data_IF_692129489757
#
_entry.id   IF_692129489757
#
_cell.length_a   1.000
_cell.length_b   1.000
_cell.length_c   1.000
_cell.angle_alpha   90.00
_cell.angle_beta   90.00
_cell.angle_gamma   90.00
#
_symmetry.space_group_name_H-M   'P 1'
#
loop_
_entity.id
_entity.type
_entity.pdbx_description
1 polymer ?
#
# COMPACT_ATOMS: atom_id res chain seq x y z
N UNK A 1 -18.87 24.83 24.21
CA UNK A 1 -17.81 25.12 22.95
C UNK A 1 -17.53 24.10 21.94
N UNK A 2 -18.26 24.74 20.38
CA UNK A 2 -17.82 23.38 19.51
C UNK A 2 -16.53 23.65 19.07
N UNK A 3 -15.57 22.89 19.65
CA UNK A 3 -14.41 22.68 19.42
C UNK A 3 -14.34 22.94 17.04
N UNK A 4 -13.75 23.68 16.85
CA UNK A 4 -13.97 23.78 14.91
C UNK A 4 -12.95 22.63 14.42
N UNK A 5 -13.52 21.33 13.45
CA UNK A 5 -12.87 20.87 13.02
C UNK A 5 -11.69 20.73 12.80
N UNK A 6 -11.10 21.93 12.30
CA UNK A 6 -9.56 22.56 11.99
C UNK A 6 -8.77 22.19 13.57
N UNK A 7 -9.48 22.83 14.62
CA UNK A 7 -8.57 22.04 16.09
C UNK A 7 -8.45 21.15 16.15
N UNK A 8 -9.58 20.01 16.11
CA UNK A 8 -9.17 18.48 16.26
C UNK A 8 -8.30 18.00 15.40
N UNK A 9 -8.06 18.60 13.99
CA UNK A 9 -7.02 18.07 13.09
C UNK A 9 -5.89 18.44 13.72
N UNK A 10 -5.51 19.29 13.99
CA UNK A 10 -4.42 19.84 14.46
C UNK A 10 -3.68 19.37 15.52
N UNK A 11 -4.68 19.56 16.71
CA UNK A 11 -4.41 18.68 18.20
C UNK A 11 -4.30 17.37 17.25
N UNK A 12 -4.89 16.56 17.25
CA UNK A 12 -4.82 15.04 16.57
C UNK A 12 -3.14 14.67 16.13
N UNK A 13 -3.01 15.69 14.79
CA UNK A 13 -1.44 15.69 14.40
C UNK A 13 -0.02 15.82 15.13
N UNK A 14 -0.57 16.99 15.97
CA UNK A 14 0.70 17.18 16.98
C UNK A 14 1.29 16.14 17.84
N UNK A 15 -0.09 15.42 18.08
CA UNK A 15 0.06 14.61 19.24
C UNK A 15 0.44 12.74 19.06
N UNK A 16 -0.17 12.58 17.33
CA UNK A 16 -0.10 11.45 17.00
C UNK A 16 -0.17 11.75 15.53
N UNK A 17 1.59 12.01 14.71
CA UNK A 17 2.11 11.87 13.20
C UNK A 17 1.07 10.76 12.80
N UNK A 18 0.86 11.04 11.49
CA UNK A 18 0.29 9.73 10.61
C UNK A 18 1.65 9.07 10.69
N UNK A 19 1.34 7.50 10.70
CA UNK A 19 2.32 6.48 10.16
C UNK A 19 1.94 6.01 9.11
N UNK A 20 2.09 5.86 8.12
CA UNK A 20 1.88 6.05 6.32
C UNK A 20 2.50 4.48 6.54
N UNK A 21 1.95 3.21 6.58
CA UNK A 21 2.63 2.24 5.88
C UNK A 21 3.18 1.86 4.58
N UNK A 22 3.12 2.60 4.26
CA UNK A 22 3.37 2.28 2.74
C UNK A 22 3.78 3.75 1.69
N UNK A 23 5.04 3.34 1.26
CA UNK A 23 5.18 4.11 -0.12
C UNK A 23 6.76 3.21 -0.74
N UNK A 24 6.59 3.95 -1.63
CA UNK A 24 8.17 3.34 -3.14
C UNK A 24 9.20 4.29 -3.31
N UNK A 25 9.42 5.20 -2.11
CA UNK A 25 10.23 5.85 -2.28
C UNK A 25 11.84 5.45 -2.98
N UNK A 26 12.32 4.70 -2.19
CA UNK A 26 13.69 3.83 -3.04
C UNK A 26 13.28 3.53 -4.47
N UNK A 27 12.19 3.46 -4.45
CA UNK A 27 11.57 2.77 -6.20
C UNK A 27 11.94 4.19 -6.96
N UNK A 28 11.06 5.50 -6.40
CA UNK A 28 10.74 6.66 -6.87
C UNK A 28 12.49 7.22 -7.37
N UNK A 29 13.47 7.17 -6.09
CA UNK A 29 15.06 7.65 -6.00
C UNK A 29 15.36 7.19 -7.40
N UNK A 30 15.65 5.25 -7.49
CA UNK A 30 16.00 4.65 -8.30
C UNK A 30 16.10 4.94 -9.38
N UNK A 31 14.47 5.33 -9.94
CA UNK A 31 14.11 6.09 -11.46
C UNK A 31 14.49 7.15 -11.97
N UNK A 32 14.68 8.01 -10.84
CA UNK A 32 14.05 9.69 -11.28
C UNK A 32 15.54 9.69 -10.81
N UNK A 33 16.95 9.59 -10.16
CA UNK A 33 17.84 10.31 -9.43
C UNK A 33 18.79 9.81 -9.17
N UNK A 34 18.62 8.07 -9.73
CA UNK A 34 19.91 7.22 -9.55
C UNK A 34 20.24 6.77 -8.01
N UNK A 35 19.13 6.64 -7.39
CA UNK A 35 19.38 6.51 -5.53
C UNK A 35 19.92 7.59 -5.30
N UNK A 36 20.33 9.16 -5.94
CA UNK A 36 20.36 10.13 -5.01
C UNK A 36 19.34 10.28 -4.14
N UNK A 37 19.88 10.99 -2.55
CA UNK A 37 19.18 11.21 -1.64
C UNK A 37 19.07 13.02 -0.79
N UNK A 38 20.01 13.43 -2.31
CA UNK A 38 20.37 15.08 -2.01
C UNK A 38 18.98 15.18 -1.78
N UNK A 39 18.86 16.57 -0.98
CA UNK A 39 17.91 17.33 -0.65
C UNK A 39 16.84 16.48 -0.11
N UNK A 40 16.63 15.41 0.16
CA UNK A 40 15.44 14.65 0.70
C UNK A 40 15.17 15.41 2.40
N UNK A 41 15.58 16.01 3.05
CA UNK A 41 15.59 16.65 4.22
C UNK A 41 14.89 17.85 3.92
N UNK A 42 15.08 18.58 2.67
CA UNK A 42 14.83 19.88 2.99
C UNK A 42 13.34 20.04 1.76
N UNK A 43 12.76 18.59 1.58
CA UNK A 43 11.71 18.29 0.49
C UNK A 43 12.34 17.98 -1.18
N UNK A 44 11.70 17.35 -1.57
CA UNK A 44 11.70 16.98 -3.17
C UNK A 44 10.65 17.39 -3.81
N UNK A 45 10.33 18.41 -4.99
CA UNK A 45 9.18 18.45 -5.71
C UNK A 45 8.67 17.72 -6.37
N UNK A 46 9.95 16.58 -6.82
CA UNK A 46 9.49 15.41 -7.47
C UNK A 46 9.09 14.34 -6.77
N UNK A 47 9.16 13.80 -5.74
CA UNK A 47 8.89 12.96 -4.72
C UNK A 47 7.71 13.13 -4.09
N UNK A 48 7.33 12.21 -3.87
CA UNK A 48 5.68 12.21 -2.70
C UNK A 48 5.91 12.36 -0.71
N UNK A 49 7.50 11.58 -0.72
CA UNK A 49 7.86 11.89 0.72
C UNK A 49 9.44 12.11 1.17
N UNK A 50 9.21 12.07 2.33
CA UNK A 50 10.82 12.48 2.64
C UNK A 50 11.30 11.65 3.68
N UNK A 51 12.86 11.37 3.94
CA UNK A 51 13.44 10.05 4.70
C UNK A 51 13.51 10.19 6.28
N UNK A 52 13.38 9.51 6.76
CA UNK A 52 14.29 8.86 8.04
C UNK A 52 14.39 7.64 7.88
N UNK A 53 15.82 7.89 8.29
CA UNK A 53 16.19 5.72 8.84
C UNK A 53 15.20 4.50 8.88
N UNK A 54 15.97 3.95 7.60
CA UNK A 54 15.23 2.59 7.53
C UNK A 54 15.52 1.61 8.46
N UNK A 55 14.63 1.15 9.41
CA UNK A 55 14.61 0.06 10.22
C UNK A 55 13.29 -1.35 9.92
N UNK A 56 13.80 -2.06 9.11
CA UNK A 56 12.50 -3.09 8.48
C UNK A 56 12.15 -3.42 9.40
N UNK A 57 10.55 -3.52 9.68
CA UNK A 57 9.69 -4.04 10.91
C UNK A 57 8.67 -4.95 9.87
N UNK A 58 8.59 -4.66 9.12
CA UNK A 58 7.66 -5.87 8.63
C UNK A 58 8.06 -6.29 6.74
N UNK A 59 7.62 -7.65 6.03
CA UNK A 59 8.47 -8.17 5.21
C UNK A 59 6.87 -8.21 4.22
N UNK A 60 6.60 -7.78 3.49
CA UNK A 60 5.82 -8.01 2.22
C UNK A 60 5.58 -9.90 1.29
N UNK A 61 4.72 -10.49 1.39
CA UNK A 61 5.28 -11.57 1.50
C UNK A 61 5.41 -12.39 -0.39
N UNK A 62 4.56 -11.10 -1.19
CA UNK A 62 4.91 -11.18 -2.86
C UNK A 62 4.56 -9.58 -3.15
N UNK A 63 5.20 -9.28 -4.21
CA UNK A 63 4.86 -8.74 -4.97
C UNK A 63 3.85 -8.55 -6.47
N UNK A 64 3.50 -8.25 -7.34
CA UNK A 64 2.75 -8.02 -8.09
C UNK A 64 2.88 -9.76 -8.97
N UNK A 65 4.20 -10.52 -8.56
CA UNK A 65 4.21 -11.59 -9.10
C UNK A 65 4.08 -12.99 -8.12
N UNK A 66 3.86 -14.19 -8.21
CA UNK A 66 4.24 -15.29 -7.60
C UNK A 66 5.36 -15.44 -6.75
N UNK A 67 5.61 -15.97 -5.27
CA UNK A 67 6.97 -16.06 -5.31
C UNK A 67 6.97 -17.50 -5.30
N UNK A 68 8.01 -18.51 -4.95
CA UNK A 68 8.17 -19.83 -5.07
C UNK A 68 7.55 -20.65 -3.84
N UNK A 69 6.62 -19.85 -3.27
CA UNK A 69 6.26 -20.07 -1.92
C UNK A 69 5.47 -19.60 -1.19
N UNK A 70 4.94 -18.24 -2.22
CA UNK A 70 3.12 -17.94 -2.00
C UNK A 70 2.89 -17.28 -3.37
N UNK A 71 1.43 -17.19 -3.06
CA UNK A 71 0.59 -16.76 -4.33
C UNK A 71 -0.40 -15.26 -4.35
N UNK A 72 0.57 -14.61 -5.24
CA UNK A 72 0.17 -12.83 -5.42
C UNK A 72 -1.29 -12.93 -5.81
N UNK A 73 -2.29 -11.62 -5.68
CA UNK A 73 -3.39 -11.22 -6.13
C UNK A 73 -3.61 -10.78 -7.92
N UNK A 74 -2.05 -10.76 -8.13
CA UNK A 74 -1.92 -9.96 -9.54
C UNK A 74 -1.24 -11.41 -10.44
N UNK A 75 -1.22 -12.44 -10.18
CA UNK A 75 -0.57 -13.56 -10.85
C UNK A 75 -1.16 -14.07 -11.39
N UNK A 76 -1.62 -15.56 -11.77
CA UNK A 76 -1.73 -17.08 -11.69
C UNK A 76 -1.27 -17.69 -10.44
N UNK A 77 -2.75 -18.47 -10.12
CA UNK A 77 -2.40 -18.98 -8.97
C UNK A 77 -1.38 -20.48 -9.02
N UNK A 78 -0.12 -20.33 -8.36
CA UNK A 78 0.87 -21.61 -8.54
C UNK A 78 0.70 -22.76 -7.69
N UNK A 79 0.99 -21.95 -5.70
CA UNK A 79 0.99 -22.66 -4.97
C UNK A 79 0.16 -23.20 -4.06
N UNK A 80 -1.18 -22.41 -4.21
CA UNK A 80 -2.78 -22.63 -3.56
C UNK A 80 -2.85 -21.66 -1.85
N UNK A 81 -1.99 -20.26 -1.92
CA UNK A 81 -1.73 -19.89 -1.45
C UNK A 81 -0.34 -20.22 -0.52
N UNK A 82 -0.30 -20.23 0.65
CA UNK A 82 1.58 -20.90 1.52
C UNK A 82 1.81 -22.16 0.91
N UNK A 83 3.07 -22.63 1.10
CA UNK A 83 3.14 -23.68 0.85
C UNK A 83 4.04 -23.82 2.48
N UNK A 84 5.21 -25.03 2.75
CA UNK A 84 5.61 -25.39 3.83
C UNK A 84 6.91 -24.06 3.89
N UNK A 85 7.18 -23.90 2.67
CA UNK A 85 8.17 -22.89 2.95
C UNK A 85 7.78 -21.67 3.22
N UNK A 86 6.79 -21.17 2.93
CA UNK A 86 6.16 -19.75 2.80
C UNK A 86 5.81 -20.12 4.49
N UNK A 87 5.06 -21.00 5.14
CA UNK A 87 4.82 -21.04 6.40
C UNK A 87 6.07 -21.20 7.45
N UNK A 88 7.36 -21.66 7.39
CA UNK A 88 8.19 -21.43 7.95
C UNK A 88 9.18 -19.97 7.92
N UNK A 89 8.77 -19.36 6.76
CA UNK A 89 8.70 -17.94 6.79
C UNK A 89 8.01 -17.43 7.36
N UNK A 90 6.96 -17.15 7.96
CA UNK A 90 6.06 -16.56 8.86
C UNK A 90 6.31 -17.00 10.07
N UNK A 91 6.58 -18.39 10.24
CA UNK A 91 7.34 -18.53 11.39
C UNK A 91 8.47 -18.01 12.33
N UNK A 92 9.75 -17.62 11.67
CA UNK A 92 10.38 -16.89 11.24
C UNK A 92 10.52 -15.48 11.31
N UNK A 93 9.74 -15.13 11.14
CA UNK A 93 9.16 -13.35 10.69
C UNK A 93 8.82 -13.25 12.11
N UNK A 94 7.51 -13.91 13.22
CA UNK A 94 6.80 -14.02 14.08
C UNK A 94 8.27 -14.37 15.19
N UNK A 95 9.11 -14.88 14.81
CA UNK A 95 10.49 -15.44 16.01
C UNK A 95 11.25 -14.54 16.07
N UNK A 96 11.25 -13.33 15.06
CA UNK A 96 12.34 -12.17 15.12
C UNK A 96 11.33 -11.02 15.49
N UNK A 97 10.31 -11.08 15.23
CA UNK A 97 9.09 -9.44 15.99
C UNK A 97 9.16 -9.02 14.19
N UNK A 98 9.86 -9.58 13.60
CA UNK A 98 8.94 -8.65 12.31
C UNK A 98 7.45 -9.17 11.57
N UNK A 99 7.00 -8.12 11.21
CA UNK A 99 5.00 -8.43 11.08
C UNK A 99 5.30 -8.58 9.37
N UNK A 100 4.24 -9.94 9.41
CA UNK A 100 4.06 -10.04 8.30
C UNK A 100 3.09 -9.58 7.57
N UNK A 101 3.59 -9.00 6.23
CA UNK A 101 2.81 -7.95 5.30
C UNK A 101 2.16 -8.87 4.49
N UNK A 102 0.23 -8.65 4.71
CA UNK A 102 -0.21 -9.19 3.53
C UNK A 102 -1.11 -8.35 2.45
N UNK A 103 -0.20 -7.60 2.18
CA UNK A 103 -0.49 -6.74 0.73
C UNK A 103 0.33 -7.42 -0.05
N UNK A 104 -0.52 -7.24 -1.49
CA UNK A 104 -0.42 -7.71 -2.80
C UNK A 104 -0.54 -9.06 -2.64
N UNK A 105 -0.74 -9.83 -1.91
CA UNK A 105 -0.59 -12.07 -1.62
C UNK A 105 -2.53 -12.43 -2.24
N UNK A 106 -2.56 -13.18 -2.69
CA UNK A 106 -3.91 -13.61 -2.92
C UNK A 106 -4.41 -14.10 -1.76
N UNK A 107 -6.08 -13.74 -1.96
CA UNK A 107 -6.82 -14.37 -0.72
C UNK A 107 -6.64 -15.87 0.00
N UNK A 108 -6.16 -16.39 -0.77
CA UNK A 108 -5.87 -17.88 -0.34
C UNK A 108 -4.44 -17.88 0.45
N UNK A 109 -3.78 -17.11 0.16
CA UNK A 109 -1.94 -16.65 1.19
C UNK A 109 -2.53 -15.89 2.33
N UNK A 110 -3.50 -14.55 2.12
CA UNK A 110 -4.15 -13.64 3.30
C UNK A 110 -4.51 -15.18 4.49
N UNK A 111 -5.38 -15.94 3.87
CA UNK A 111 -5.76 -17.19 5.17
C UNK A 111 -5.00 -17.84 5.67
N UNK A 112 -3.93 -18.40 4.61
CA UNK A 112 -3.08 -19.27 5.00
C UNK A 112 -2.46 -18.37 6.03
N UNK A 113 -1.46 -17.65 6.29
CA UNK A 113 -0.82 -16.42 6.81
C UNK A 113 -1.33 -16.19 8.11
N UNK A 114 -2.95 -15.67 7.58
CA UNK A 114 -3.24 -15.53 9.14
C UNK A 114 -3.71 -16.86 10.12
N UNK A 115 -3.83 -18.03 9.23
CA UNK A 115 -3.67 -19.33 10.48
C UNK A 115 -2.86 -19.45 10.58
N UNK A 116 -1.44 -19.18 10.08
CA UNK A 116 -0.10 -19.67 10.80
C UNK A 116 0.70 -18.63 11.49
N UNK A 117 0.22 -17.73 11.26
CA UNK A 117 0.59 -16.26 12.40
C UNK A 117 0.41 -16.48 13.53
N UNK A 118 1.23 -16.70 14.74
CA UNK A 118 1.43 -16.25 16.12
C UNK A 118 1.05 -14.76 16.90
N UNK A 119 1.81 -14.01 15.84
CA UNK A 119 1.90 -12.66 15.80
C UNK A 119 0.89 -11.59 15.29
N UNK A 120 0.39 -10.37 15.61
CA UNK A 120 -0.75 -9.89 15.16
C UNK A 120 -0.07 -9.58 13.12
N UNK A 121 -0.65 -9.32 12.20
CA UNK A 121 -0.36 -9.11 10.84
C UNK A 121 -1.02 -7.66 10.49
N UNK A 122 -0.05 -7.58 9.04
CA UNK A 122 -0.16 -6.29 8.83
C UNK A 122 -0.75 -6.34 7.21
N UNK A 123 -2.09 -5.43 6.93
CA UNK A 123 -1.81 -5.15 5.21
C UNK A 123 -1.47 -3.58 5.17
N UNK A 124 -0.01 -3.46 4.60
CA UNK A 124 0.69 -2.23 4.23
C UNK A 124 0.14 -0.89 3.59
N UNK A 125 -0.55 -1.38 2.69
CA UNK A 125 -1.29 -0.61 1.64
C UNK A 125 -2.53 -1.72 1.07
N UNK A 126 -3.89 -1.65 1.36
CA UNK A 126 -5.00 -2.10 0.90
C UNK A 126 -6.10 -1.72 0.88
N UNK A 127 -7.39 -1.83 -0.08
CA UNK A 127 -8.66 -1.07 0.43
C UNK A 127 -9.59 -2.36 0.44
N UNK A 128 -10.59 -2.07 1.13
CA UNK A 128 -11.71 -2.77 1.15
C UNK A 128 -12.83 -3.62 -0.15
N UNK A 129 -12.83 -4.98 -0.44
CA UNK A 129 -13.40 -5.38 -1.80
C UNK A 129 -14.84 -5.33 -1.44
N UNK A 130 -15.41 -5.12 -0.77
CA UNK A 130 -16.80 -4.52 -1.00
C UNK A 130 -17.44 -3.22 -1.77
N UNK A 131 -16.53 -2.84 -1.74
CA UNK A 131 -16.58 -0.86 -2.49
C UNK A 131 -16.23 -1.38 -3.93
N UNK A 132 -15.13 -2.25 -3.96
CA UNK A 132 -14.21 -2.19 -5.52
C UNK A 132 -14.12 -3.48 -5.26
N UNK A 133 -14.50 -4.28 -6.77
CA UNK A 133 -13.79 -5.77 -6.56
C UNK A 133 -12.35 -5.85 -7.03
N UNK A 134 -11.57 -4.95 -6.55
CA UNK A 134 -10.00 -5.66 -7.31
C UNK A 134 -9.55 -6.82 -6.41
N UNK A 135 -8.73 -7.48 -6.86
CA UNK A 135 -7.83 -8.42 -6.67
C UNK A 135 -7.01 -8.23 -5.34
N UNK A 136 -6.70 -6.79 -5.46
CA UNK A 136 -5.58 -5.85 -4.38
C UNK A 136 -6.13 -5.65 -3.09
N UNK A 137 -7.80 -5.84 -2.84
CA UNK A 137 -8.30 -5.22 -2.16
C UNK A 137 -9.03 -6.62 -1.66
N UNK A 138 -9.38 -6.24 0.01
CA UNK A 138 -9.43 -7.23 0.90
C UNK A 138 -10.91 -7.64 1.20
N UNK A 139 -11.37 -8.70 1.21
CA UNK A 139 -12.65 -9.29 1.34
C UNK A 139 -12.98 -8.95 2.92
N UNK A 140 -14.29 -8.94 3.30
CA UNK A 140 -14.76 -8.83 4.44
C UNK A 140 -14.54 -9.96 5.36
N UNK A 141 -15.31 -11.25 4.90
CA UNK A 141 -14.52 -11.82 5.95
C UNK A 141 -12.93 -12.30 6.85
N UNK A 142 -12.28 -11.85 5.40
CA UNK A 142 -10.60 -11.84 5.48
C UNK A 142 -10.24 -10.32 6.75
N UNK A 143 -10.88 -9.51 6.86
CA UNK A 143 -10.68 -8.37 7.65
C UNK A 143 -11.14 -8.90 8.80
N UNK A 144 -12.47 -10.09 9.08
CA UNK A 144 -12.79 -9.97 10.39
C UNK A 144 -11.61 -11.10 10.86
N UNK A 145 -11.24 -11.99 10.17
CA UNK A 145 -9.94 -12.85 10.47
C UNK A 145 -9.00 -11.99 10.76
N UNK A 146 -8.62 -10.80 10.10
CA UNK A 146 -7.51 -9.65 10.57
C UNK A 146 -7.82 -9.17 12.15
N UNK A 147 -9.46 -8.67 12.08
CA UNK A 147 -9.41 -8.51 13.72
C UNK A 147 -9.67 -9.41 14.62
N UNK A 148 -9.30 -10.94 14.30
CA UNK A 148 -9.53 -11.76 15.50
C UNK A 148 -8.25 -12.53 15.47
N UNK A 149 -7.00 -11.98 14.86
CA UNK A 149 -5.43 -11.81 14.99
C UNK A 149 -4.99 -10.67 15.18
N UNK A 150 -5.87 -9.67 15.81
CA UNK A 150 -5.58 -8.25 16.73
C UNK A 150 -4.65 -7.82 15.74
N UNK A 151 -4.51 -7.55 14.02
CA UNK A 151 -3.63 -7.01 13.12
C UNK A 151 -4.33 -5.80 12.37
N UNK A 152 -3.63 -5.25 11.74
CA UNK A 152 -4.12 -3.90 11.38
C UNK A 152 -4.18 -4.05 9.57
N UNK A 153 -5.40 -3.30 9.13
CA UNK A 153 -5.48 -2.65 7.43
C UNK A 153 -4.79 -1.67 7.18
N UNK A 154 -3.93 -0.90 6.47
CA UNK A 154 -4.10 0.09 6.73
C UNK A 154 -4.32 0.69 4.82
N UNK A 155 -5.08 1.90 5.03
CA UNK A 155 -5.83 1.60 3.99
C UNK A 155 -5.28 2.72 2.71
N UNK A 156 -5.43 1.89 1.69
CA UNK A 156 -4.13 2.77 0.38
C UNK A 156 -5.05 3.79 -0.52
N UNK A 157 -4.37 4.48 -0.91
CA UNK A 157 -5.13 5.75 -1.76
C UNK A 157 -5.56 5.61 -3.39
N UNK A 158 -4.48 4.39 -3.62
CA UNK A 158 -4.61 3.55 -5.37
C UNK A 158 -6.07 4.12 -6.11
N UNK A 159 -6.02 4.97 -6.79
CA UNK A 159 -7.63 5.12 -7.50
C UNK A 159 -8.03 3.97 -8.34
N UNK A 160 -7.19 3.07 -8.90
CA UNK A 160 -7.94 1.50 -9.30
C UNK A 160 -8.50 0.80 -7.95
N UNK A 161 -7.89 0.63 -6.84
CA UNK A 161 -8.68 0.19 -5.54
C UNK A 161 -9.72 0.84 -5.15
N UNK A 162 -9.72 1.94 -5.28
CA UNK A 162 -10.85 3.06 -4.85
C UNK A 162 -12.10 3.10 -5.54
N UNK A 163 -11.84 3.42 -6.58
CA UNK A 163 -12.93 3.27 -7.63
C UNK A 163 -13.07 2.32 -8.71
N UNK A 164 -14.27 1.72 -8.91
CA UNK A 164 -14.29 0.65 -9.82
C UNK A 164 -14.53 1.35 -11.02
N UNK A 165 -15.01 2.57 -11.27
CA UNK A 165 -15.01 3.66 -13.04
C UNK A 165 -13.43 4.05 -13.18
N UNK A 166 -12.64 3.99 -12.18
CA UNK A 166 -10.91 3.79 -12.40
C UNK A 166 -10.33 2.74 -13.07
N UNK A 167 -10.99 1.48 -11.88
CA UNK A 167 -10.61 0.42 -12.79
C UNK A 167 -10.92 -0.06 -14.02
N UNK A 168 -12.19 -0.11 -14.25
CA UNK A 168 -12.56 -0.41 -16.02
C UNK A 168 -12.09 0.54 -16.53
N UNK A 169 -11.94 1.94 -16.31
CA UNK A 169 -11.08 2.91 -17.16
C UNK A 169 -9.99 2.17 -17.10
N UNK A 170 -9.10 1.65 -16.55
CA UNK A 170 -7.55 0.89 -16.33
C UNK A 170 -7.58 -0.36 -17.43
N UNK A 171 -8.74 -1.02 -17.28
CA UNK A 171 -8.66 -2.20 -18.29
C UNK A 171 -8.97 -1.93 -19.74
N UNK A 172 -9.56 -0.51 -19.87
CA UNK A 172 -10.14 -0.50 -21.11
C UNK A 172 -8.55 0.52 -22.10
N UNK A 173 -7.85 1.36 -21.22
CA UNK A 173 -6.40 1.52 -21.81
C UNK A 173 -5.58 0.12 -21.69
N UNK A 174 -5.87 -0.92 -20.48
CA UNK A 174 -4.91 -1.79 -20.74
C UNK A 174 -5.44 -2.66 -22.35
N UNK A 175 -6.13 -2.70 -22.85
CA UNK A 175 -6.90 -3.27 -24.05
C UNK A 175 -6.47 -2.31 -25.22
N UNK A 176 -6.71 -1.15 -24.84
CA UNK A 176 -5.99 -0.09 -26.45
C UNK A 176 -4.45 -0.10 -25.84
N UNK A 177 -3.40 -0.36 -24.98
CA UNK A 177 -2.23 -1.09 -25.23
C UNK A 177 -1.82 -1.80 -25.74
N UNK A 178 -2.93 -3.19 -25.99
CA UNK A 178 -2.64 -4.36 -26.44
C UNK A 178 -2.90 -3.77 -28.10
N UNK A 179 -4.34 -3.25 -28.05
CA UNK A 179 -4.36 -3.26 -29.47
C UNK A 179 -3.30 -2.29 -30.36
N UNK A 180 -2.28 -1.33 -29.31
CA UNK A 180 -1.14 -0.46 -30.60
C UNK A 180 -0.30 -1.58 -30.50
N UNK A 181 0.15 -2.52 -29.86
CA UNK A 181 1.44 -3.66 -29.47
C UNK A 181 2.30 -3.06 -28.74
N UNK A 182 2.06 -1.98 -27.40
CA UNK A 182 2.55 -1.55 -26.13
C UNK A 182 2.81 -1.97 -25.40
N UNK A 183 3.63 -2.01 -24.60
CA UNK A 183 3.72 -3.20 -23.83
C UNK A 183 2.38 -2.73 -22.70
N UNK A 184 2.06 -3.88 -21.67
CA UNK A 184 1.03 -3.86 -20.78
C UNK A 184 2.13 -2.71 -19.93
N UNK A 185 1.00 -1.76 -19.06
CA UNK A 185 1.16 -1.01 -18.14
C UNK A 185 2.19 -1.22 -17.06
N UNK A 186 3.12 -0.05 -17.12
CA UNK A 186 4.92 0.20 -16.44
C UNK A 186 4.76 -0.24 -15.04
N UNK A 187 3.21 -0.63 -14.50
CA UNK A 187 2.99 -1.43 -12.93
C UNK A 187 4.53 -2.42 -12.51
N UNK A 188 4.83 -3.00 -13.84
CA UNK A 188 6.24 -3.30 -14.12
C UNK A 188 7.17 -2.42 -14.19
N UNK A 189 7.30 -2.03 -12.90
CA UNK A 189 8.57 -1.54 -12.76
C UNK A 189 9.74 -2.45 -13.13
N UNK A 190 10.60 -2.03 -13.58
CA UNK A 190 11.61 -2.96 -14.33
C UNK A 190 11.81 -4.07 -13.27
N UNK A 191 11.17 -5.15 -13.77
CA UNK A 191 11.44 -6.36 -13.37
C UNK A 191 12.56 -6.52 -12.46
N UNK A 192 12.90 -7.12 -11.49
CA UNK A 192 13.89 -7.61 -10.78
C UNK A 192 14.89 -8.70 -11.85
N UNK A 193 15.75 -8.37 -12.47
CA UNK A 193 16.36 -10.02 -13.11
C UNK A 193 16.39 -11.14 -12.91
N UNK A 194 15.15 -11.63 -13.24
CA UNK A 194 15.34 -12.93 -13.14
C UNK A 194 16.86 -13.83 -13.23
N UNK A 195 17.05 -14.98 -11.83
CA UNK A 195 18.23 -15.63 -12.00
C UNK A 195 18.73 -16.37 -13.71
N UNK A 196 20.04 -15.72 -13.73
CA UNK A 196 20.56 -15.82 -15.24
C UNK A 196 20.06 -15.03 -16.78
N UNK A 197 19.31 -13.45 -15.83
CA UNK A 197 19.57 -12.51 -16.77
C UNK A 197 20.28 -11.70 -16.11
N UNK A 198 21.20 -10.75 -17.22
CA UNK A 198 22.09 -9.65 -17.04
C UNK A 198 21.36 -8.22 -16.91
N UNK A 199 21.73 -8.03 -15.85
CA UNK A 199 20.97 -6.41 -15.55
C UNK A 199 21.28 -5.53 -16.60
N UNK A 200 21.81 -5.61 -18.01
CA UNK A 200 21.97 -5.07 -18.99
C UNK A 200 21.15 -5.22 -19.85
N UNK A 201 20.90 -6.34 -19.92
CA UNK A 201 19.26 -6.64 -20.90
C UNK A 201 18.20 -5.99 -20.38
N UNK A 202 17.65 -5.70 -19.13
CA UNK A 202 16.79 -5.29 -18.64
C UNK A 202 17.03 -3.58 -18.44
N UNK A 203 18.28 -2.77 -18.19
CA UNK A 203 18.55 -1.62 -18.65
C UNK A 203 18.03 -1.07 -20.09
N UNK A 204 18.42 -1.82 -20.97
CA UNK A 204 18.05 -1.75 -22.42
C UNK A 204 16.40 -1.65 -22.56
N UNK A 205 15.73 -2.67 -22.58
CA UNK A 205 13.96 -2.84 -22.28
C UNK A 205 13.94 -1.62 -21.80
N UNK A 206 14.13 -1.16 -20.60
CA UNK A 206 13.68 0.19 -20.23
C UNK A 206 14.25 1.61 -20.59
N UNK A 207 15.01 1.77 -21.49
CA UNK A 207 15.96 2.63 -22.52
C UNK A 207 14.89 2.24 -23.26
N UNK A 208 14.42 1.72 -24.18
CA UNK A 208 13.69 0.88 -24.97
C UNK A 208 12.05 2.05 -24.86
N UNK A 209 11.90 1.36 -23.88
CA UNK A 209 10.37 1.94 -23.46
C UNK A 209 10.59 3.81 -23.09
N UNK A 210 11.55 4.47 -23.04
CA UNK A 210 11.04 6.07 -23.23
C UNK A 210 11.63 6.66 -24.35
N UNK A 211 11.43 5.66 -25.64
CA UNK A 211 11.24 6.51 -26.72
C UNK A 211 9.84 5.99 -27.29
N UNK A 212 9.57 7.63 -26.90
CA UNK A 212 8.05 7.88 -28.08
C UNK A 212 7.99 7.33 -29.14
N UNK A 213 6.93 6.45 -29.69
CA UNK A 213 6.45 5.84 -30.77
C UNK A 213 5.27 6.88 -30.93
N UNK A 214 4.92 6.23 -32.76
CA UNK A 214 3.45 6.48 -33.16
C UNK A 214 2.52 5.96 -32.27
N UNK A 215 2.86 4.79 -32.20
CA UNK A 215 2.00 3.86 -30.62
C UNK A 215 1.79 4.64 -29.56
N UNK A 216 2.54 5.40 -28.77
CA UNK A 216 2.23 6.40 -27.73
C UNK A 216 1.72 7.46 -28.30
N UNK A 217 1.87 8.34 -29.19
CA UNK A 217 1.40 9.74 -30.03
C UNK A 217 -0.30 9.13 -30.11
N UNK A 218 -0.80 7.48 -30.23
CA UNK A 218 -2.08 7.31 -30.65
C UNK A 218 -2.78 6.61 -29.22
N UNK A 219 -1.99 6.07 -28.19
CA UNK A 219 -2.59 6.32 -27.01
C UNK A 219 -2.67 7.81 -26.35
N UNK A 220 -1.66 8.76 -26.27
CA UNK A 220 -2.16 9.79 -25.63
C UNK A 220 -3.46 10.70 -26.63
N UNK A 221 -3.56 10.86 -27.54
CA UNK A 221 -4.71 10.59 -28.69
C UNK A 221 -6.36 9.98 -27.85
N UNK A 222 -6.05 8.53 -27.54
CA UNK A 222 -6.65 7.87 -26.78
C UNK A 222 -7.29 8.66 -25.43
N UNK A 223 -5.99 8.42 -24.61
CA UNK A 223 -6.61 9.12 -23.08
C UNK A 223 -7.15 10.36 -23.30
N UNK A 224 -6.74 11.59 -24.01
CA UNK A 224 -7.56 13.09 -23.92
C UNK A 224 -8.91 12.66 -24.54
N UNK A 225 -9.29 11.72 -25.55
CA UNK A 225 -10.78 11.32 -25.41
C UNK A 225 -11.48 10.83 -24.89
N UNK A 226 -10.60 9.80 -24.13
CA UNK A 226 -11.49 9.14 -22.37
C UNK A 226 -10.35 9.38 -21.27
N UNK A 227 -10.74 10.62 -20.70
CA UNK A 227 -9.82 11.20 -19.90
C UNK A 227 -10.55 10.26 -18.38
N UNK A 228 -9.66 10.12 -17.94
CA UNK A 228 -9.58 8.96 -16.33
C UNK A 228 -10.50 9.92 -15.86
N UNK A 229 -11.09 8.80 -15.10
CA UNK A 229 -12.36 9.27 -13.82
C UNK A 229 -11.52 9.77 -12.82
N UNK A 230 -11.89 10.56 -11.95
CA UNK A 230 -11.08 11.14 -10.70
C UNK A 230 -12.06 10.35 -9.14
N UNK A 231 -10.84 10.01 -8.79
CA UNK A 231 -10.81 9.91 -7.28
C UNK A 231 -11.04 11.27 -6.16
N UNK A 232 -11.88 10.85 -5.22
CA UNK A 232 -12.32 12.14 -4.01
C UNK A 232 -11.47 11.77 -2.74
N UNK A 233 -11.49 12.21 -2.04
CA UNK A 233 -10.91 12.00 -0.95
C UNK A 233 -12.13 11.20 -0.30
N UNK A 234 -13.55 11.48 -0.21
CA UNK A 234 -14.47 11.14 0.50
C UNK A 234 -14.94 9.89 -0.41
N UNK A 235 -14.42 9.11 -1.33
CA UNK A 235 -14.67 8.00 -1.68
C UNK A 235 -13.14 6.78 -0.60
N UNK A 236 -12.41 7.74 -0.73
CA UNK A 236 -10.99 7.11 0.12
C UNK A 236 -11.90 6.67 1.63
N UNK A 237 -12.29 7.71 2.16
CA UNK A 237 -13.24 8.20 3.43
C UNK A 237 -14.06 6.81 3.62
N UNK A 238 -14.83 6.53 2.18
CA UNK A 238 -15.97 5.31 2.26
C UNK A 238 -14.85 3.91 2.81
N UNK A 239 -14.01 4.01 2.21
CA UNK A 239 -13.18 2.44 1.98
C UNK A 239 -12.68 2.65 3.59
N UNK A 240 -12.18 3.55 4.21
CA UNK A 240 -12.19 3.73 5.96
C UNK A 240 -13.09 3.48 6.95
N UNK A 241 -14.49 3.47 6.16
CA UNK A 241 -15.37 3.23 7.04
C UNK A 241 -16.10 1.97 7.17
N UNK A 242 -15.98 1.49 5.95
CA UNK A 242 -15.94 0.51 6.04
C UNK A 242 -15.40 -0.84 6.50
N UNK A 243 -13.70 -0.24 6.05
CA UNK A 243 -12.92 -1.20 7.26
C UNK A 243 -13.19 -1.28 8.64
N UNK A 244 -13.44 0.39 9.49
CA UNK A 244 -13.84 0.60 10.72
C UNK A 244 -15.47 -0.58 11.55
N UNK A 245 -16.21 -0.46 10.28
CA UNK A 245 -17.22 -1.09 10.11
C UNK A 245 -17.04 -2.60 10.81
N UNK A 246 -16.39 -3.21 9.34
CA UNK A 246 -16.33 -4.98 9.77
C UNK A 246 -14.93 -4.85 10.79
N UNK A 247 -14.14 -4.56 10.51
CA UNK A 247 -12.42 -5.27 11.52
C UNK A 247 -12.82 -4.50 12.76
N UNK A 248 -13.39 -3.06 12.68
CA UNK A 248 -13.79 -2.06 14.07
C UNK A 248 -12.27 -1.40 14.22
N UNK A 249 -12.34 -0.17 14.84
CA UNK A 249 -11.82 0.98 15.05
C UNK A 249 -10.15 0.91 15.45
N UNK A 250 -9.88 -0.37 16.12
CA UNK A 250 -8.44 -0.91 16.43
C UNK A 250 -7.73 -1.21 15.54
N UNK A 251 -8.43 -1.80 14.32
CA UNK A 251 -7.53 -2.25 13.16
C UNK A 251 -7.55 -1.88 12.08
N UNK A 252 -7.87 -0.59 12.11
CA UNK A 252 -7.22 0.37 10.83
C UNK A 252 -6.81 1.35 10.64
N UNK A 253 -5.53 1.45 9.72
CA UNK A 253 -4.71 2.77 9.64
C UNK A 253 -4.46 2.87 8.15
N UNK A 254 -3.48 4.04 8.16
CA UNK A 254 -3.69 4.52 6.50
C UNK A 254 -2.44 4.48 6.11
N UNK A 255 -2.33 3.47 4.66
CA UNK A 255 -0.78 3.25 3.86
C UNK A 255 -0.80 4.03 2.60
N UNK A 256 -0.67 5.23 1.96
CA UNK A 256 -1.13 5.88 1.26
C UNK A 256 -0.33 5.67 -0.39
N UNK A 257 0.85 4.62 -0.23
CA UNK A 257 1.03 4.10 -1.67
C UNK A 257 2.03 5.49 -2.19
N UNK A 258 2.33 6.50 -1.84
CA UNK A 258 2.83 7.29 -2.00
C UNK A 258 3.93 6.88 -2.93
N UNK A 259 4.33 7.48 -4.18
CA UNK A 259 5.67 7.09 -5.09
C UNK A 259 5.41 5.79 -6.02
N UNK A 260 4.06 4.79 -5.30
CA UNK A 260 4.00 3.78 -5.85
C UNK A 260 2.89 3.97 -7.01
N UNK A 261 2.38 4.84 -7.20
CA UNK A 261 1.37 5.39 -8.59
C UNK A 261 1.59 6.46 -8.94
N UNK A 262 0.94 6.89 -10.08
CA UNK A 262 1.51 8.09 -11.01
C UNK A 262 0.03 9.36 -10.84
N UNK A 263 -0.96 8.63 -10.03
CA UNK A 263 -1.73 9.82 -9.88
C UNK A 263 -2.35 9.27 -8.33
N UNK A 264 -3.13 10.26 -7.95
CA UNK A 264 -3.74 10.41 -6.30
C UNK A 264 -5.04 11.17 -6.51
N UNK A 265 -5.70 10.75 -5.21
CA UNK A 265 -7.44 11.27 -5.40
C UNK A 265 -7.37 12.78 -5.09
N UNK A 266 -7.88 13.55 -5.41
CA UNK A 266 -8.07 14.75 -5.65
C UNK A 266 -8.23 15.13 -3.99
N UNK A 267 -7.17 15.86 -3.67
CA UNK A 267 -6.78 16.82 -2.12
C UNK A 267 -5.99 15.83 -1.31
N UNK A 268 -5.30 14.47 -2.17
CA UNK A 268 -4.16 13.15 -1.55
C UNK A 268 -3.03 13.42 -2.53
N UNK A 269 -2.99 14.55 -2.93
CA UNK A 269 -1.62 14.35 -4.19
C UNK A 269 -0.68 14.13 -3.80
N UNK A 270 -0.12 14.45 -2.07
CA UNK A 270 1.29 14.27 -1.75
C UNK A 270 0.81 14.05 -0.24
N UNK A 271 1.78 14.06 0.82
CA UNK A 271 1.38 13.40 2.33
C UNK A 271 0.77 14.81 2.78
N UNK A 272 0.92 16.00 2.39
CA UNK A 272 0.12 17.18 2.56
C UNK A 272 -1.14 17.26 2.75
N UNK A 273 -2.18 15.77 1.92
CA UNK A 273 -3.12 15.58 1.81
C UNK A 273 -3.77 15.03 3.11
N UNK A 274 -3.29 14.45 3.93
CA UNK A 274 -4.00 13.53 5.28
C UNK A 274 -4.85 14.78 6.32
N UNK A 275 -4.30 16.25 6.34
CA UNK A 275 -5.00 16.82 6.79
C UNK A 275 -6.60 16.71 6.14
N UNK A 276 -6.64 16.91 5.22
CA UNK A 276 -7.89 16.83 4.51
C UNK A 276 -8.80 15.50 4.61
N UNK A 277 -8.15 14.70 4.13
CA UNK A 277 -8.65 13.27 4.42
C UNK A 277 -9.56 12.82 6.42
N UNK A 278 -8.40 13.25 7.16
CA UNK A 278 -8.76 13.70 8.70
C UNK A 278 -10.30 14.73 8.97
N UNK A 279 -9.79 15.76 8.16
CA UNK A 279 -11.59 16.47 7.70
C UNK A 279 -12.55 16.01 7.72
N UNK A 280 -12.65 15.25 6.69
CA UNK A 280 -13.65 14.85 5.80
C UNK A 280 -14.33 13.85 7.26
N UNK A 281 -13.24 12.65 7.76
CA UNK A 281 -13.70 11.70 8.45
C UNK A 281 -14.13 12.53 10.09
N UNK A 282 -13.41 13.66 10.26
CA UNK A 282 -14.13 14.23 11.70
C UNK A 282 -15.59 14.85 11.00
N UNK A 283 -16.23 15.39 9.50
CA UNK A 283 -17.24 15.95 9.39
C UNK A 283 -18.13 15.21 9.37
N UNK A 284 -17.76 13.72 9.19
CA UNK A 284 -18.53 12.12 8.88
C UNK A 284 -18.67 11.51 10.64
N UNK A 285 -18.38 12.49 11.81
CA UNK A 285 -18.68 12.27 13.10
C UNK A 285 -17.44 11.66 13.88
N UNK A 286 -16.44 11.06 13.09
CA UNK A 286 -14.71 10.52 13.93
C UNK A 286 -14.66 11.37 14.95
N UNK A 287 -14.04 11.26 16.38
CA UNK A 287 -13.73 11.65 17.35
C UNK A 287 -12.67 11.47 17.03
N UNK A 288 -11.75 12.70 17.78
CA UNK A 288 -10.29 12.73 18.66
C UNK A 288 -9.29 11.57 18.49
N UNK A 289 -9.99 10.36 19.10
CA UNK A 289 -9.30 9.64 19.67
C UNK A 289 -9.31 8.02 18.58
N UNK A 290 -10.49 8.52 17.54
CA UNK A 290 -10.81 7.23 16.47
C UNK A 290 -9.12 7.98 15.64
N UNK A 291 -9.34 9.08 15.33
CA UNK A 291 -8.31 9.96 14.00
C UNK A 291 -6.80 9.35 14.64
N UNK A 292 -6.55 9.47 16.16
CA UNK A 292 -5.42 9.14 16.99
C UNK A 292 -5.33 7.45 16.45
N UNK A 293 -6.44 6.52 17.06
CA UNK A 293 -5.98 5.22 16.35
C UNK A 293 -5.69 5.30 14.89
N UNK A 294 -6.52 5.37 14.04
CA UNK A 294 -6.22 5.42 12.29
C UNK A 294 -4.08 5.87 11.85
N UNK A 295 -4.07 7.01 12.76
CA UNK A 295 -3.19 7.86 12.25
C UNK A 295 -2.11 7.41 12.22
N UNK A 296 -1.40 6.45 13.59
CA UNK A 296 -0.62 5.65 14.35
C UNK A 296 -0.70 4.67 15.42
N UNK A 297 -1.63 4.77 16.36
CA UNK A 297 -1.73 4.61 17.71
C UNK A 297 -2.39 2.85 17.12
N UNK A 298 -2.83 2.68 16.20
CA UNK A 298 -2.82 1.05 15.95
C UNK A 298 -1.89 0.41 15.35
N UNK A 299 -1.15 0.92 14.90
CA UNK A 299 0.12 0.30 14.08
C UNK A 299 1.25 0.14 15.07
N UNK A 300 1.42 1.40 15.62
CA UNK A 300 2.21 1.19 17.12
C UNK A 300 2.03 0.27 18.08
N UNK A 301 0.77 -0.24 18.14
CA UNK A 301 0.45 -1.29 19.04
C UNK A 301 0.35 -2.77 18.52
N UNK A 302 0.56 -2.87 16.68
CA UNK A 302 0.99 -4.19 16.20
C UNK A 302 2.10 -4.51 15.90
N UNK A 303 3.00 -3.02 15.91
CA UNK A 303 4.53 -3.33 16.18
C UNK A 303 4.92 -3.82 17.55
N UNK A 304 4.72 -2.50 17.99
CA UNK A 304 5.12 -3.88 19.68
C UNK A 304 4.62 -4.93 20.59
N UNK A 305 3.03 -5.51 19.82
CA UNK A 305 2.85 -6.67 20.09
C UNK A 305 3.72 -8.03 19.59
N UNK A 306 4.09 -7.23 17.96
CA UNK A 306 5.18 -8.34 17.34
C UNK A 306 6.40 -8.63 17.94
N UNK A 307 6.83 -7.13 18.64
CA UNK A 307 8.18 -7.24 19.19
C UNK A 307 8.12 -7.91 20.39
N UNK A 308 6.94 -7.69 21.18
CA UNK A 308 6.66 -8.44 22.74
C UNK A 308 6.80 -9.98 22.40
N UNK A 309 6.15 -10.20 21.31
CA UNK A 309 6.06 -11.85 21.39
C UNK A 309 7.11 -12.96 20.28
N UNK A 310 8.24 -11.73 19.94
CA UNK A 310 9.28 -12.34 19.68
C UNK A 310 10.26 -12.75 20.42
N UNK A 311 11.05 -14.56 20.34
CA UNK A 311 11.72 -15.10 21.00
C UNK A 311 12.94 -14.68 20.76
N UNK A 312 13.92 -14.04 19.57
CA UNK A 312 14.78 -13.46 19.25
C UNK A 312 14.36 -12.20 18.36
N UNK A 313 14.45 -11.30 18.82
CA UNK A 313 14.20 -10.18 18.46
C UNK A 313 15.73 -9.64 17.30
N UNK A 314 15.25 -8.93 16.31
CA UNK A 314 16.07 -8.67 15.51
C UNK A 314 17.13 -7.38 16.21
N UNK A 315 15.99 -6.94 16.73
CA UNK A 315 16.62 -5.32 17.45
C UNK A 315 16.40 -4.83 18.59
N UNK A 316 17.44 -4.70 19.56
CA UNK A 316 17.96 -4.46 20.75
C UNK A 316 16.18 -3.56 20.85
N UNK A 317 15.49 -4.15 22.13
CA UNK A 317 14.12 -3.35 22.45
C UNK A 317 14.61 -2.52 23.28
N UNK A 318 14.73 -1.35 22.69
CA UNK A 318 14.62 0.17 23.13
C UNK A 318 13.30 0.91 23.21
N UNK A 319 12.65 0.98 24.21
CA UNK A 319 11.10 1.30 23.85
C UNK A 319 11.22 2.83 22.80
N UNK A 320 10.12 2.56 21.63
CA UNK A 320 9.89 3.70 21.10
C UNK A 320 9.32 4.41 21.89
N UNK A 321 10.08 6.27 21.81
CA UNK A 321 9.82 7.15 23.11
C UNK A 321 9.38 8.06 22.34
#
# INVERSE_FOLDING_TARGET
MTDTVPDLVDEVLSSTPVFDGHNDLPIALRARSGYSVEGLDDGRPDLHTDLPRLGVRYVTLTHNDNTTWADSATDEPAVGGLNDTGRAIVAELNRTGVLVDLSHVAESTQRAALAASVSPVLFSHSSVRALNDHPRNVADPVLELLRDNGGVIQLTFVPYFISAEVAEWGEELQAERERLGLPSQPWTWPRAPRPGEEAAHVAKELAAGFTATAADDELHRWTERHPRPEVTVAQVADHVEHAREVAGRDHIGLGGDYDGVDHQPVGLADVSGYPVLLRELADRGWSGADLEALTGRNVLRVLREAEHRATEPLWPTAPLR
#
